data_IF_885283295597
#
_entry.id   IF_885283295597
#
_cell.length_a   1.000
_cell.length_b   1.000
_cell.length_c   1.000
_cell.angle_alpha   90.00
_cell.angle_beta   90.00
_cell.angle_gamma   90.00
#
_symmetry.space_group_name_H-M   'P 1'
#
loop_
_entity.id
_entity.type
_entity.pdbx_description
1 polymer ?
#
# COMPACT_ATOMS: atom_id res chain seq x y z
N UNK A 1 -80.07 1.07 -0.34
CA UNK A 1 -79.51 -0.17 0.70
C UNK A 1 -78.02 0.59 0.22
N UNK A 2 -77.66 1.43 1.10
CA UNK A 2 -75.92 1.87 1.50
C UNK A 2 -74.61 0.79 1.61
N UNK A 3 -74.12 0.43 0.61
CA UNK A 3 -72.95 -0.54 1.58
C UNK A 3 -71.42 -0.01 1.13
N UNK A 4 -71.08 0.96 2.03
CA UNK A 4 -69.56 0.60 2.68
C UNK A 4 -68.55 1.46 2.04
N UNK A 5 -68.17 2.35 2.11
CA UNK A 5 -66.70 2.74 1.90
C UNK A 5 -65.67 1.85 2.60
N UNK A 6 -64.80 1.36 1.68
CA UNK A 6 -63.59 0.43 2.38
C UNK A 6 -62.38 1.37 2.07
N UNK A 7 -61.99 2.38 3.28
CA UNK A 7 -61.05 3.24 3.25
C UNK A 7 -60.30 1.83 4.18
N UNK A 8 -59.00 1.73 3.00
CA UNK A 8 -57.83 1.12 3.59
C UNK A 8 -56.81 1.81 2.70
N UNK A 9 -55.79 2.39 3.56
CA UNK A 9 -54.71 3.31 3.35
C UNK A 9 -54.05 2.92 2.83
N UNK A 10 -53.79 3.03 1.60
CA UNK A 10 -52.12 3.19 0.90
C UNK A 10 -50.90 3.75 1.93
N UNK A 11 -50.64 2.81 2.89
CA UNK A 11 -49.81 3.29 3.63
C UNK A 11 -48.44 3.12 2.64
N UNK A 12 -47.85 4.62 1.90
CA UNK A 12 -46.64 4.60 0.99
C UNK A 12 -45.77 4.54 2.45
N UNK A 13 -45.13 3.63 2.59
CA UNK A 13 -43.54 3.64 3.45
C UNK A 13 -42.83 4.30 2.49
N UNK A 14 -43.20 5.35 2.21
CA UNK A 14 -41.66 6.23 2.29
C UNK A 14 -40.84 5.76 2.65
N UNK A 15 -39.65 5.07 2.85
CA UNK A 15 -38.40 4.34 3.71
C UNK A 15 -37.66 5.83 3.47
N UNK A 16 -37.55 6.73 4.10
CA UNK A 16 -36.80 7.75 4.22
C UNK A 16 -35.59 6.42 4.48
N UNK A 17 -34.39 6.31 3.48
CA UNK A 17 -33.33 6.07 3.82
C UNK A 17 -32.85 7.39 4.17
N UNK A 18 -32.97 7.55 5.50
CA UNK A 18 -31.86 8.46 6.30
C UNK A 18 -30.57 7.92 6.15
N UNK A 19 -29.72 8.09 4.82
CA UNK A 19 -28.51 7.90 4.88
C UNK A 19 -27.50 8.88 5.95
N UNK A 20 -28.04 8.30 7.10
CA UNK A 20 -26.82 8.45 8.28
C UNK A 20 -25.36 8.21 7.16
N UNK A 21 -25.29 8.74 6.83
CA UNK A 21 -23.95 9.86 6.05
C UNK A 21 -23.32 9.74 7.62
N UNK A 22 -22.56 8.92 8.26
CA UNK A 22 -21.08 8.45 9.32
C UNK A 22 -20.40 10.26 8.52
N UNK A 23 -20.86 11.42 9.34
CA UNK A 23 -19.83 11.87 9.29
C UNK A 23 -18.98 12.20 9.86
N UNK A 24 -17.98 11.26 9.18
CA UNK A 24 -16.21 10.90 9.49
C UNK A 24 -15.95 12.58 9.81
N UNK A 25 -16.10 12.71 10.87
CA UNK A 25 -15.72 13.77 11.66
C UNK A 25 -14.20 13.56 12.23
N UNK A 26 -13.11 13.86 11.73
CA UNK A 26 -11.55 14.36 11.93
C UNK A 26 -11.93 15.33 13.08
N UNK A 27 -11.72 15.40 14.42
CA UNK A 27 -11.15 15.98 15.45
C UNK A 27 -9.46 16.42 15.24
N UNK A 28 -9.07 16.23 14.24
CA UNK A 28 -7.48 16.91 14.21
C UNK A 28 -7.61 18.66 14.30
N UNK A 29 -7.21 18.92 15.17
CA UNK A 29 -6.59 20.39 15.85
C UNK A 29 -5.70 20.93 14.45
N UNK A 30 -4.84 19.91 13.82
CA UNK A 30 -3.81 20.81 12.76
C UNK A 30 -4.63 19.80 11.46
N UNK A 31 -5.60 20.09 10.66
CA UNK A 31 -5.79 19.27 9.41
C UNK A 31 -4.81 19.35 8.18
N UNK A 32 -4.67 18.60 7.21
CA UNK A 32 -3.71 18.21 5.74
C UNK A 32 -4.45 19.52 5.42
N UNK A 33 -3.33 20.25 5.20
CA UNK A 33 -3.58 21.65 4.42
C UNK A 33 -3.69 21.28 2.90
N UNK A 34 -5.18 21.89 2.50
CA UNK A 34 -5.43 21.64 1.23
C UNK A 34 -4.89 22.59 -0.05
N UNK A 35 -3.27 23.37 0.18
CA UNK A 35 -2.35 23.38 -0.35
C UNK A 35 -0.75 22.46 -0.61
N UNK A 36 -0.85 21.86 -1.38
CA UNK A 36 -0.10 21.17 -2.24
C UNK A 36 1.85 21.11 -1.30
N UNK A 37 1.88 22.89 -1.71
CA UNK A 37 2.68 23.16 -1.49
C UNK A 37 2.77 23.43 0.05
N UNK A 38 1.79 23.24 0.96
CA UNK A 38 2.50 23.52 2.66
C UNK A 38 2.31 22.30 2.88
N UNK A 39 1.83 21.03 1.95
CA UNK A 39 1.61 19.35 3.04
C UNK A 39 3.11 19.23 3.42
N UNK A 40 4.70 19.24 2.93
CA UNK A 40 5.56 18.64 3.42
C UNK A 40 5.83 19.30 4.47
N UNK A 41 5.57 21.21 4.69
CA UNK A 41 6.06 21.38 6.15
C UNK A 41 5.06 20.95 7.13
N UNK A 42 3.82 21.22 6.75
CA UNK A 42 2.85 20.34 7.60
C UNK A 42 3.88 18.67 8.05
N UNK A 43 3.62 18.03 6.91
CA UNK A 43 4.18 16.52 7.33
C UNK A 43 5.38 16.99 8.57
N UNK A 44 6.29 18.03 8.14
CA UNK A 44 7.59 17.84 8.94
C UNK A 44 7.15 18.42 10.63
N UNK A 45 6.32 18.82 11.08
CA UNK A 45 5.21 19.23 11.90
C UNK A 45 4.88 18.33 12.83
N UNK A 46 3.98 17.51 12.11
CA UNK A 46 3.05 16.45 12.73
C UNK A 46 4.14 15.29 13.01
N UNK A 47 5.38 14.99 11.96
CA UNK A 47 5.81 13.80 12.24
C UNK A 47 7.24 14.12 12.42
N UNK A 48 6.89 14.44 13.89
CA UNK A 48 8.24 15.03 14.86
C UNK A 48 9.55 13.52 14.61
N UNK A 49 10.82 13.69 14.42
CA UNK A 49 11.86 13.10 14.93
C UNK A 49 11.69 11.65 15.44
N UNK A 50 12.33 10.89 15.70
CA UNK A 50 11.65 9.86 16.84
C UNK A 50 12.42 10.05 18.07
N UNK A 51 13.45 10.43 18.45
CA UNK A 51 13.95 11.27 19.53
C UNK A 51 13.10 12.31 20.27
N UNK A 52 11.93 12.88 19.83
CA UNK A 52 11.42 13.70 20.09
C UNK A 52 10.23 13.00 20.42
N UNK A 53 9.66 11.66 20.21
CA UNK A 53 8.56 11.14 20.15
C UNK A 53 8.67 9.67 20.88
N UNK A 54 9.79 9.22 21.95
CA UNK A 54 10.21 8.56 22.45
C UNK A 54 9.02 8.58 23.89
N UNK A 55 9.06 7.08 24.28
CA UNK A 55 7.86 7.22 25.54
C UNK A 55 6.69 7.12 24.90
N UNK A 56 6.39 7.99 23.71
CA UNK A 56 4.65 7.99 23.05
C UNK A 56 4.37 6.92 21.92
N UNK A 57 5.22 6.63 21.54
CA UNK A 57 4.97 5.57 20.74
C UNK A 57 4.82 4.09 20.98
N UNK A 58 4.00 3.21 20.06
CA UNK A 58 4.65 1.58 20.09
C UNK A 58 5.68 1.07 21.16
N UNK A 59 5.64 0.54 22.30
CA UNK A 59 7.11 -0.36 22.94
C UNK A 59 7.90 -0.61 22.02
N UNK A 60 7.26 -1.41 21.12
CA UNK A 60 8.12 -2.54 20.16
C UNK A 60 8.57 -2.24 18.80
N UNK A 61 8.03 -0.65 18.74
CA UNK A 61 8.37 -0.10 17.28
C UNK A 61 9.72 0.54 18.26
N UNK A 62 9.48 1.42 19.37
CA UNK A 62 10.77 1.72 19.63
C UNK A 62 11.93 0.72 19.97
N UNK A 63 11.63 -0.11 20.82
CA UNK A 63 12.65 -1.09 20.62
C UNK A 63 13.21 -1.40 19.89
N UNK A 64 12.72 -2.08 18.15
CA UNK A 64 12.76 -2.18 17.17
C UNK A 64 13.74 -1.22 16.45
N UNK A 65 13.76 0.15 16.74
CA UNK A 65 14.18 1.51 16.30
C UNK A 65 15.92 1.29 16.84
N UNK A 66 15.21 0.95 18.44
CA UNK A 66 16.91 1.03 19.14
C UNK A 66 18.00 0.56 18.82
N UNK A 67 17.73 -0.59 17.75
CA UNK A 67 18.71 -1.80 17.48
C UNK A 67 18.42 -1.68 16.13
N UNK A 68 18.35 -1.05 14.90
CA UNK A 68 18.70 -0.86 13.86
C UNK A 68 20.12 -1.92 13.36
N UNK A 69 19.71 -2.49 12.19
CA UNK A 69 20.82 -3.24 11.67
C UNK A 69 20.33 -2.80 10.32
N UNK A 70 21.41 -2.91 9.15
CA UNK A 70 21.73 -2.75 7.44
C UNK A 70 22.27 -3.93 7.07
N UNK A 71 21.89 -4.56 6.24
CA UNK A 71 22.27 -5.89 5.70
C UNK A 71 21.87 -5.34 3.36
N UNK A 72 22.94 -5.08 3.00
CA UNK A 72 22.83 -5.45 1.56
C UNK A 72 22.93 -6.18 0.47
N UNK A 73 22.45 -5.70 -0.43
CA UNK A 73 21.72 -6.65 -1.99
C UNK A 73 22.38 -5.76 -2.77
N UNK A 74 23.23 -6.60 -3.70
CA UNK A 74 23.48 -6.54 -5.06
C UNK A 74 23.43 -7.83 -6.03
N UNK A 75 23.20 -7.22 -6.97
CA UNK A 75 22.69 -8.66 -7.62
C UNK A 75 24.49 -8.82 -8.55
N UNK A 76 25.41 -7.49 -8.23
CA UNK A 76 26.58 -8.26 -8.99
C UNK A 76 27.59 -8.53 -7.76
N UNK A 77 26.82 -9.30 -6.79
CA UNK A 77 27.96 -9.81 -5.93
C UNK A 77 28.44 -8.95 -4.87
N UNK A 78 28.33 -7.76 -4.54
CA UNK A 78 29.40 -6.84 -3.93
C UNK A 78 27.99 -6.25 -2.56
N UNK A 79 27.26 -6.85 -2.47
CA UNK A 79 26.73 -7.00 -1.47
C UNK A 79 27.16 -8.36 -0.92
N UNK A 80 25.96 -8.69 0.72
CA UNK A 80 25.89 -9.17 1.52
C UNK A 80 24.61 -10.62 0.55
N UNK A 81 23.96 -10.14 -0.18
CA UNK A 81 23.07 -11.18 -0.64
C UNK A 81 22.71 -10.80 -2.19
N UNK A 82 22.43 -11.65 -3.40
CA UNK A 82 22.11 -11.13 -4.65
C UNK A 82 20.45 -11.21 -4.60
N UNK A 83 20.20 -11.78 -3.90
CA UNK A 83 18.77 -11.89 -3.75
C UNK A 83 17.80 -11.57 -3.44
N UNK A 84 16.60 -10.73 -2.90
CA UNK A 84 15.89 -10.41 -1.92
C UNK A 84 15.19 -11.10 -1.38
N UNK A 85 14.25 -12.70 -1.90
CA UNK A 85 14.37 -14.15 -1.23
C UNK A 85 15.70 -14.55 0.17
N UNK A 86 17.06 -14.25 -0.62
CA UNK A 86 17.89 -14.81 0.31
C UNK A 86 18.47 -13.88 1.79
N UNK A 87 17.90 -12.48 1.58
CA UNK A 87 17.55 -11.36 2.50
C UNK A 87 16.75 -11.34 3.11
N UNK A 88 15.31 -11.86 3.09
CA UNK A 88 14.24 -12.04 3.87
C UNK A 88 14.70 -13.36 4.53
N UNK A 89 14.82 -14.33 3.90
CA UNK A 89 15.18 -15.41 4.95
C UNK A 89 16.55 -15.21 5.74
N UNK A 90 17.29 -14.52 5.95
CA UNK A 90 18.16 -14.30 6.44
C UNK A 90 17.93 -13.65 7.82
N UNK A 91 16.70 -12.91 8.08
CA UNK A 91 15.56 -12.44 9.15
C UNK A 91 15.00 -13.70 9.90
N UNK A 92 15.33 -13.88 10.83
CA UNK A 92 15.07 -14.55 12.16
C UNK A 92 13.13 -14.33 12.31
N UNK A 93 12.02 -15.04 12.20
CA UNK A 93 10.86 -15.02 13.10
C UNK A 93 10.93 -14.56 13.90
N UNK A 94 9.61 -13.96 14.39
CA UNK A 94 9.42 -13.22 15.38
C UNK A 94 10.68 -12.03 16.15
N UNK A 95 11.40 -11.03 14.81
CA UNK A 95 11.97 -10.25 14.90
C UNK A 95 11.90 -9.34 15.51
N UNK A 96 12.74 -8.65 16.39
CA UNK A 96 12.24 -7.37 17.72
C UNK A 96 13.02 -6.24 17.09
N UNK A 97 14.08 -5.93 15.38
CA UNK A 97 14.82 -5.42 15.60
C UNK A 97 14.53 -4.63 14.21
N UNK A 98 15.03 -3.50 13.76
CA UNK A 98 14.58 -2.63 12.73
C UNK A 98 15.71 -3.59 11.22
N UNK A 99 15.12 -3.91 10.91
CA UNK A 99 15.99 -4.80 9.67
C UNK A 99 16.06 -4.03 8.36
N UNK A 100 17.13 -3.32 7.59
CA UNK A 100 17.37 -2.26 6.99
C UNK A 100 18.18 -3.10 5.47
N UNK A 101 17.15 -3.60 4.51
CA UNK A 101 17.50 -3.98 3.75
C UNK A 101 17.86 -2.96 2.46
N UNK A 102 19.46 -2.50 2.18
CA UNK A 102 20.01 -1.44 1.32
C UNK A 102 19.98 -2.54 0.12
N UNK A 103 19.14 -1.69 -1.18
CA UNK A 103 19.16 -3.00 -2.04
C UNK A 103 19.91 -1.69 -3.21
N UNK A 104 21.11 -1.76 -3.80
CA UNK A 104 21.88 -1.90 -5.18
C UNK A 104 20.91 -1.63 -6.55
N UNK A 105 21.24 -0.39 -7.34
CA UNK A 105 20.15 -0.65 -8.27
C UNK A 105 20.27 -1.39 -8.89
N UNK A 106 19.02 -1.98 -9.56
CA UNK A 106 18.89 -3.00 -10.66
C UNK A 106 17.34 -3.19 -11.16
N UNK A 107 17.22 -4.43 -11.63
CA UNK A 107 15.96 -4.83 -11.83
C UNK A 107 15.92 -6.34 -11.23
N UNK A 108 15.07 -6.69 -10.12
CA UNK A 108 15.28 -8.00 -9.37
C UNK A 108 13.67 -8.32 -9.37
N UNK A 109 13.86 -9.37 -10.52
CA UNK A 109 12.61 -10.13 -10.74
C UNK A 109 12.33 -11.17 -10.21
N UNK A 110 11.40 -11.20 -8.82
CA UNK A 110 11.06 -12.08 -8.01
C UNK A 110 9.47 -11.61 -7.74
N UNK A 111 9.33 -13.12 -7.08
CA UNK A 111 7.80 -13.37 -6.62
C UNK A 111 8.25 -13.77 -5.42
N UNK A 112 7.78 -12.72 -4.59
CA UNK A 112 8.02 -12.59 -3.10
C UNK A 112 6.95 -11.98 -2.50
N UNK A 113 6.88 -12.61 -0.75
CA UNK A 113 6.09 -12.29 0.29
C UNK A 113 6.67 -12.60 1.59
N UNK A 114 6.67 -11.02 2.34
CA UNK A 114 7.43 -10.81 2.95
C UNK A 114 6.26 -10.70 4.41
N UNK A 115 6.88 -12.07 5.20
CA UNK A 115 5.85 -13.07 6.31
C UNK A 115 5.57 -12.11 7.46
N UNK A 116 4.26 -12.73 7.61
CA UNK A 116 3.79 -11.60 9.21
C UNK A 116 4.95 -11.74 10.24
N UNK A 117 5.26 -12.83 10.28
CA UNK A 117 6.14 -13.13 11.49
C UNK A 117 7.64 -12.57 11.33
N UNK A 118 7.73 -11.27 10.30
CA UNK A 118 8.90 -10.76 10.16
C UNK A 118 8.78 -9.34 10.31
N UNK A 119 8.27 -8.51 11.40
CA UNK A 119 7.83 -7.74 11.32
C UNK A 119 9.26 -6.49 11.31
N UNK A 120 9.14 -5.23 11.37
CA UNK A 120 10.34 -4.71 11.47
C UNK A 120 11.20 -4.25 10.33
N UNK A 121 10.51 -4.79 8.95
CA UNK A 121 11.63 -4.59 7.39
C UNK A 121 11.57 -3.65 6.98
N UNK A 122 12.40 -2.91 6.90
CA UNK A 122 12.69 -1.75 5.71
C UNK A 122 13.51 -1.87 4.33
N UNK A 123 12.62 -1.95 3.16
CA UNK A 123 13.40 -1.68 1.77
C UNK A 123 13.85 -0.76 2.12
N UNK A 124 15.38 -0.53 1.46
CA UNK A 124 15.67 1.07 0.50
C UNK A 124 16.77 0.96 -0.47
N UNK A 125 16.08 1.66 -1.60
CA UNK A 125 16.95 2.44 -2.19
C UNK A 125 17.28 3.96 -2.43
N UNK A 126 18.37 4.08 -3.70
CA UNK A 126 18.78 4.92 -3.87
C UNK A 126 17.68 6.07 -4.80
N UNK A 127 17.15 6.71 -3.72
CA UNK A 127 16.48 7.68 -5.01
C UNK A 127 16.29 8.35 -6.23
N UNK A 128 18.39 8.38 -6.70
CA UNK A 128 19.07 8.75 -7.71
C UNK A 128 18.35 7.39 -9.09
N UNK A 129 18.40 6.49 -8.49
CA UNK A 129 18.78 4.99 -9.19
C UNK A 129 17.69 3.82 -8.34
N UNK A 130 16.22 4.20 -8.34
CA UNK A 130 15.54 3.52 -7.52
C UNK A 130 16.09 1.82 -8.11
N UNK A 131 15.45 0.76 -7.47
CA UNK A 131 15.56 -0.42 -7.61
C UNK A 131 14.43 -0.97 -8.30
N UNK A 132 14.31 -2.12 -8.84
CA UNK A 132 12.85 -2.30 -9.57
C UNK A 132 12.72 -3.91 -9.42
N UNK A 133 11.59 -3.93 -8.24
CA UNK A 133 11.06 -5.63 -7.94
C UNK A 133 10.02 -5.63 -8.79
N UNK A 134 10.23 -6.75 -9.46
CA UNK A 134 9.36 -7.16 -10.63
C UNK A 134 8.80 -8.51 -10.88
N UNK A 135 7.40 -8.73 -11.34
CA UNK A 135 6.99 -10.42 -11.75
C UNK A 135 6.03 -10.24 -12.69
N UNK A 136 5.78 -10.98 -13.51
CA UNK A 136 4.61 -10.90 -14.50
C UNK A 136 3.49 -11.55 -13.80
N UNK A 137 2.67 -11.69 -12.80
CA UNK A 137 1.64 -12.68 -12.18
C UNK A 137 0.25 -12.10 -12.49
N UNK A 138 -0.50 -12.91 -13.25
CA UNK A 138 -1.53 -12.77 -13.13
C UNK A 138 -2.83 -13.35 -12.55
N UNK A 139 -4.04 -13.08 -12.34
CA UNK A 139 -5.35 -13.49 -11.98
C UNK A 139 -5.89 -14.74 -11.97
N UNK A 140 -5.42 -15.24 -13.80
CA UNK A 140 -5.13 -16.34 -14.39
C UNK A 140 -4.88 -17.30 -13.62
N UNK A 141 -3.96 -17.48 -13.26
CA UNK A 141 -2.17 -18.33 -12.63
C UNK A 141 -3.00 -18.12 -11.43
N UNK A 142 -2.51 -16.89 -10.48
CA UNK A 142 -2.88 -16.88 -9.08
C UNK A 142 -3.85 -16.45 -8.51
N UNK A 143 -5.02 -16.03 -9.18
CA UNK A 143 -5.98 -15.42 -8.63
C UNK A 143 -5.40 -14.09 -8.51
N UNK A 144 -5.91 -13.14 -7.97
CA UNK A 144 -5.97 -11.64 -7.94
C UNK A 144 -5.17 -11.40 -6.61
N UNK A 145 -5.01 -11.96 -5.42
CA UNK A 145 -4.27 -11.18 -4.31
C UNK A 145 -2.72 -11.98 -4.58
N UNK A 146 -2.79 -13.96 -5.01
CA UNK A 146 -1.89 -13.92 -5.00
C UNK A 146 -0.66 -13.47 -6.17
N UNK A 147 -1.75 -12.85 -7.49
CA UNK A 147 -0.87 -12.28 -8.48
C UNK A 147 0.57 -11.38 -8.13
N UNK A 148 0.03 -11.03 -6.98
CA UNK A 148 1.39 -9.71 -6.25
C UNK A 148 2.83 -10.42 -6.72
N UNK A 149 3.25 -9.24 -7.51
CA UNK A 149 4.93 -9.49 -7.64
C UNK A 149 5.29 -9.08 -5.90
N UNK A 150 4.93 -8.70 -4.81
CA UNK A 150 5.53 -8.50 -3.54
C UNK A 150 4.32 -8.24 -2.98
N UNK A 151 4.26 -9.42 -1.83
CA UNK A 151 2.86 -9.31 -0.94
C UNK A 151 3.72 -9.16 0.17
N UNK A 152 3.11 -8.21 0.74
CA UNK A 152 3.86 -7.40 2.56
C UNK A 152 2.78 -8.15 3.68
N UNK A 153 2.70 -8.94 4.34
CA UNK A 153 2.27 -9.25 5.14
C UNK A 153 3.30 -8.68 6.60
N UNK A 154 4.12 -8.33 6.92
CA UNK A 154 4.92 -8.11 8.04
C UNK A 154 4.91 -6.45 8.35
N UNK A 155 4.05 -6.61 9.48
CA UNK A 155 3.54 -5.23 10.34
C UNK A 155 5.07 -4.15 10.67
N UNK A 156 4.29 -3.19 10.83
CA UNK A 156 6.06 -2.11 10.76
C UNK A 156 7.11 -2.26 9.44
N UNK A 157 6.29 -2.46 8.39
CA UNK A 157 6.94 -2.87 7.17
C UNK A 157 7.28 -1.13 6.56
N UNK A 158 8.49 -1.02 6.18
CA UNK A 158 8.90 0.42 5.01
C UNK A 158 9.55 0.17 3.59
N UNK A 159 9.11 0.58 2.72
CA UNK A 159 9.77 0.54 1.69
C UNK A 159 9.96 2.22 1.39
N UNK A 160 11.68 2.36 1.22
CA UNK A 160 12.09 4.14 0.66
C UNK A 160 12.68 3.67 -0.59
N UNK A 161 11.78 4.78 -1.73
CA UNK A 161 12.63 4.51 -2.59
C UNK A 161 12.70 3.60 -3.57
N UNK A 162 11.55 2.64 -3.97
CA UNK A 162 11.52 1.33 -4.48
C UNK A 162 10.28 1.57 -5.48
N UNK A 163 11.03 0.55 -6.78
CA UNK A 163 9.75 0.71 -8.25
C UNK A 163 9.53 -0.53 -7.86
N UNK A 164 7.96 -1.15 -7.25
CA UNK A 164 7.13 -2.63 -7.68
C UNK A 164 6.33 -2.03 -9.04
N UNK A 165 6.70 -3.29 -9.37
CA UNK A 165 5.88 -3.52 -10.93
C UNK A 165 5.79 -4.78 -10.98
N UNK A 166 4.40 -5.17 -11.52
CA UNK A 166 3.88 -6.03 -12.41
C UNK A 166 4.24 -5.94 -13.77
N UNK A 167 4.74 -7.07 -14.20
CA UNK A 167 5.40 -7.26 -16.03
C UNK A 167 4.34 -7.65 -16.75
N UNK A 168 3.04 -8.30 -15.90
CA UNK A 168 2.08 -8.69 -16.94
C UNK A 168 1.89 -7.77 -17.91
N UNK A 169 1.78 -8.13 -19.68
CA UNK A 169 1.15 -7.26 -20.63
C UNK A 169 -0.14 -6.70 -20.18
N UNK A 170 -0.30 -5.71 -20.18
CA UNK A 170 -1.43 -4.73 -20.37
C UNK A 170 -2.84 -5.34 -21.07
N UNK A 171 -3.81 -5.61 -20.82
CA UNK A 171 -4.79 -6.14 -21.57
C UNK A 171 -4.98 -5.69 -22.70
N UNK A 172 -4.34 -6.16 -23.75
CA UNK A 172 -5.00 -5.58 -25.28
C UNK A 172 -6.55 -6.12 -25.42
N UNK A 173 -7.00 -6.89 -25.08
CA UNK A 173 -8.72 -7.27 -24.89
C UNK A 173 -8.84 -7.75 -23.11
N UNK A 174 -10.31 -7.59 -23.13
CA UNK A 174 -11.17 -7.92 -21.98
C UNK A 174 -10.81 -9.54 -21.38
N UNK A 175 -9.85 -10.57 -21.00
CA UNK A 175 -9.68 -11.19 -21.12
C UNK A 175 -9.84 -11.50 -19.83
N UNK A 176 -10.57 -12.24 -19.50
CA UNK A 176 -10.78 -13.22 -17.72
C UNK A 176 -9.11 -13.11 -17.18
N UNK A 177 -9.22 -12.61 -16.16
CA UNK A 177 -8.20 -13.24 -15.27
C UNK A 177 -6.74 -11.88 -15.70
N UNK A 178 -7.09 -10.72 -15.97
CA UNK A 178 -5.83 -10.08 -16.60
C UNK A 178 -5.48 -8.89 -15.37
N UNK A 179 -5.75 -9.37 -14.19
CA UNK A 179 -5.42 -8.59 -13.30
C UNK A 179 -4.07 -9.05 -13.02
N UNK A 180 -3.28 -7.97 -12.10
CA UNK A 180 -2.20 -8.29 -12.60
C UNK A 180 -1.07 -6.96 -11.02
N UNK A 181 -1.21 -7.12 -9.92
CA UNK A 181 -0.78 -6.78 -8.65
C UNK A 181 0.64 -6.26 -8.81
N UNK A 182 0.85 -5.62 -8.65
CA UNK A 182 2.59 -5.23 -8.86
C UNK A 182 3.00 -5.17 -6.77
N UNK A 183 2.08 -4.48 -6.41
CA UNK A 183 2.10 -4.58 -4.66
C UNK A 183 0.92 -5.06 -4.12
N UNK A 184 0.70 -6.09 -3.08
CA UNK A 184 -0.13 -6.28 -1.92
C UNK A 184 0.55 -5.88 -0.23
N UNK A 185 -0.74 -5.06 0.08
CA UNK A 185 0.00 -4.54 1.59
C UNK A 185 -1.28 -5.32 2.57
N UNK A 186 -1.02 -6.15 3.74
CA UNK A 186 -2.09 -6.74 4.85
C UNK A 186 -1.31 -6.86 5.85
N UNK A 187 0.10 -6.27 6.29
CA UNK A 187 1.01 -5.59 7.69
C UNK A 187 0.32 -4.61 7.95
N UNK A 188 -0.26 -4.43 9.12
CA UNK A 188 -0.53 -3.21 9.96
C UNK A 188 0.90 -2.39 10.25
N UNK A 189 0.29 -1.11 10.43
CA UNK A 189 1.57 0.29 9.98
C UNK A 189 3.03 0.50 9.13
N UNK A 190 2.54 -0.10 7.94
CA UNK A 190 3.44 -0.10 6.90
C UNK A 190 3.49 1.37 6.49
N UNK A 191 4.81 1.63 5.60
CA UNK A 191 4.83 2.76 5.19
C UNK A 191 5.66 3.33 4.27
N UNK A 192 5.21 4.45 3.34
CA UNK A 192 6.06 3.61 1.56
C UNK A 192 6.38 5.02 1.70
N UNK A 193 7.57 5.87 1.15
CA UNK A 193 7.92 6.60 1.10
C UNK A 193 8.52 6.81 -0.55
N UNK A 194 8.31 7.82 -1.33
CA UNK A 194 8.88 8.11 -2.65
C UNK A 194 9.17 6.36 -3.33
N UNK A 195 8.04 5.78 -3.01
CA UNK A 195 7.76 4.47 -4.16
C UNK A 195 6.70 5.05 -5.19
N UNK A 196 7.21 3.67 -6.24
CA UNK A 196 6.54 3.15 -7.22
C UNK A 196 5.65 2.45 -7.69
N UNK A 197 4.53 2.24 -7.49
CA UNK A 197 3.42 1.09 -7.87
C UNK A 197 3.19 1.43 -9.50
N UNK A 198 3.42 0.04 -10.26
CA UNK A 198 3.51 0.29 -12.09
C UNK A 198 3.16 -1.16 -12.19
N UNK A 199 1.58 -1.12 -13.02
CA UNK A 199 1.21 -1.80 -13.18
C UNK A 199 0.04 -1.55 -14.29
N UNK A 200 -1.15 -2.37 -14.39
CA UNK A 200 -2.37 -2.11 -15.24
C UNK A 200 -3.76 -2.21 -14.34
N UNK A 201 -4.59 -3.03 -14.77
CA UNK A 201 -5.74 -3.95 -13.62
C UNK A 201 -5.39 -4.07 -12.48
N UNK A 202 -5.26 -3.99 -10.95
CA UNK A 202 -5.75 -4.02 -9.51
C UNK A 202 -3.44 -3.67 -9.08
N UNK A 203 -3.59 -2.79 -9.74
CA UNK A 203 -2.13 -2.24 -9.53
C UNK A 203 -1.42 -2.54 -8.07
N UNK A 204 -2.18 -1.48 -7.22
CA UNK A 204 -2.12 -1.66 -5.90
C UNK A 204 -3.14 -2.46 -5.00
N UNK A 205 -2.92 -3.78 -4.30
CA UNK A 205 -3.85 -4.02 -3.22
C UNK A 205 -3.73 -3.85 -2.06
N UNK A 206 -4.31 -2.66 -1.45
CA UNK A 206 -4.03 -1.95 -0.30
C UNK A 206 -5.38 -2.97 0.62
N UNK A 207 -4.91 -4.01 0.98
CA UNK A 207 -5.60 -5.04 1.25
C UNK A 207 -6.26 -5.05 2.70
N UNK A 208 -5.41 -5.06 3.85
CA UNK A 208 -5.61 -4.77 5.17
C UNK A 208 -4.90 -3.89 5.77
N UNK A 209 -5.19 -3.17 7.27
CA UNK A 209 -4.28 -2.81 8.04
C UNK A 209 -4.07 -1.22 8.34
N UNK A 210 -3.36 -0.63 8.37
CA UNK A 210 -3.21 1.34 8.62
C UNK A 210 -2.05 1.50 7.64
N UNK A 211 -1.88 2.02 6.84
CA UNK A 211 -1.07 2.62 6.00
C UNK A 211 -0.71 3.78 5.62
N UNK A 212 0.47 4.04 5.40
CA UNK A 212 1.32 5.62 4.83
C UNK A 212 1.38 5.82 3.26
N UNK A 213 0.85 6.51 2.82
CA UNK A 213 1.98 6.58 1.44
C UNK A 213 2.07 7.88 1.17
N UNK A 214 3.59 8.59 0.84
CA UNK A 214 3.96 9.82 1.18
C UNK A 214 5.19 9.87 -0.10
N UNK A 215 4.62 10.78 -1.35
CA UNK A 215 5.64 11.18 -2.51
C UNK A 215 5.88 9.85 -3.32
N UNK A 216 4.52 8.94 -3.38
CA UNK A 216 4.39 7.81 -3.88
C UNK A 216 3.73 8.21 -5.44
N UNK A 217 3.90 7.11 -6.40
CA UNK A 217 3.76 7.83 -7.61
C UNK A 217 2.75 6.21 -7.70
N UNK A 218 1.67 5.92 -8.64
CA UNK A 218 0.49 4.70 -8.58
C UNK A 218 0.06 4.83 -10.47
N UNK A 219 0.10 3.91 -10.97
CA UNK A 219 0.17 4.01 -12.41
C UNK A 219 -0.52 2.29 -12.56
N UNK A 220 -1.51 2.69 -13.17
CA UNK A 220 -2.79 1.13 -13.93
C UNK A 220 -3.71 1.83 -14.48
N UNK A 221 -4.74 0.93 -14.84
CA UNK A 221 -6.22 1.17 -15.53
C UNK A 221 -7.33 0.75 -14.60
N UNK A 222 -7.92 -0.35 -14.15
CA UNK A 222 -8.76 -0.54 -13.77
C UNK A 222 -8.77 -1.02 -12.54
N UNK A 223 -8.96 -0.59 -11.17
CA UNK A 223 -8.75 -0.78 -9.81
C UNK A 223 -7.92 -0.96 -8.90
N UNK A 224 -7.19 0.37 -9.79
CA UNK A 224 -5.61 0.56 -9.60
C UNK A 224 -5.37 0.24 -8.11
N UNK A 225 -5.79 1.24 -7.43
CA UNK A 225 -6.08 0.97 -6.35
C UNK A 225 -7.17 0.42 -5.76
N UNK A 226 -7.00 -0.54 -4.42
CA UNK A 226 -8.55 -1.55 -4.59
C UNK A 226 -8.17 -2.23 -3.04
N UNK A 227 -8.77 -2.44 -2.15
CA UNK A 227 -8.57 -3.40 -0.92
C UNK A 227 -9.73 -2.72 0.37
N UNK A 228 -9.09 -3.35 1.33
CA UNK A 228 -10.01 -2.45 2.67
C UNK A 228 -9.27 -1.77 3.56
N UNK A 229 -7.90 -1.56 3.39
CA UNK A 229 -6.82 -0.73 4.03
C UNK A 229 -7.66 0.52 4.41
N UNK A 230 -6.86 1.26 5.56
CA UNK A 230 -7.36 2.09 6.21
C UNK A 230 -6.11 3.24 6.28
N UNK A 231 -5.53 3.77 4.78
CA UNK A 231 -4.40 4.33 4.37
C UNK A 231 -4.58 5.71 4.16
N UNK A 232 -3.70 6.85 4.59
CA UNK A 232 -3.19 7.77 4.05
C UNK A 232 -2.68 8.11 2.90
N UNK A 233 -3.23 8.61 2.32
CA UNK A 233 -2.32 8.86 0.59
C UNK A 233 -1.89 10.20 0.55
N UNK A 234 -0.58 10.65 0.93
CA UNK A 234 -0.01 12.18 1.21
C UNK A 234 0.88 12.10 -0.08
N UNK A 235 0.23 12.12 -1.19
CA UNK A 235 0.76 11.57 -2.85
C UNK A 235 0.31 12.80 -3.77
N UNK A 236 0.83 13.24 -4.67
CA UNK A 236 0.51 13.83 -6.00
C UNK A 236 0.27 12.15 -6.90
N UNK A 237 -1.15 11.90 -6.89
CA UNK A 237 -1.79 10.58 -7.59
C UNK A 237 -1.65 11.30 -8.89
N UNK A 238 -0.72 10.56 -10.01
CA UNK A 238 -0.30 11.42 -11.60
C UNK A 238 -1.04 9.80 -12.01
N UNK A 239 -2.26 10.13 -11.81
CA UNK A 239 -3.21 8.87 -12.69
C UNK A 239 -2.98 9.21 -14.22
N UNK A 240 -2.23 8.14 -14.97
CA UNK A 240 -2.39 7.78 -15.77
C UNK A 240 -3.72 6.64 -16.29
N UNK A 241 -4.94 7.32 -17.24
CA UNK A 241 -5.50 6.01 -17.47
C UNK A 241 -5.49 5.95 -18.89
N UNK A 242 -5.02 4.67 -19.71
CA UNK A 242 -5.22 4.11 -20.95
C UNK A 242 -6.61 4.03 -21.44
N UNK A 243 -7.24 5.37 -21.59
CA UNK A 243 -8.21 5.20 -22.72
C UNK A 243 -9.99 4.63 -22.40
N UNK A 244 -10.35 5.20 -21.47
CA UNK A 244 -12.12 4.47 -20.76
C UNK A 244 -11.83 3.65 -19.77
N UNK A 245 -11.89 3.79 -18.51
CA UNK A 245 -12.52 3.28 -16.91
C UNK A 245 -12.74 4.58 -16.50
N UNK A 246 -14.02 3.94 -15.89
CA UNK A 246 -14.67 5.17 -14.75
C UNK A 246 -14.03 4.72 -13.67
N UNK A 247 -13.74 5.32 -12.40
CA UNK A 247 -13.19 5.30 -11.00
C UNK A 247 -14.39 5.16 -10.06
N UNK A 248 -14.19 4.31 -9.28
CA UNK A 248 -14.73 3.94 -7.81
C UNK A 248 -14.01 3.99 -6.55
N UNK A 249 -13.68 4.93 -5.67
CA UNK A 249 -12.78 4.61 -4.50
C UNK A 249 -14.96 3.87 -3.35
N UNK A 250 -14.76 2.91 -3.05
CA UNK A 250 -15.18 2.86 -2.22
C UNK A 250 -15.15 3.48 -0.71
#
# INVERSE_FOLDING_TARGET
MAKGHCIIAAHCVLIVILVVATTVSSDDTTPIPADDSKVSDWFKTMVKPLVSRKGTLDPALEAAEAKSRTITLSKDGRGEFKTLTDAIKSIPSDNKQRVIIKISPGVYTEKLQIERNKPFITLLGDPKAMPILAFGGTAHQYGTLYSATIAVESEYFMAVNIIFKNTAPGPITKNPGAQAVALRVSGDKAAFYNCKMLGFQDTLCDDNGRHFFKNCYIEGTVDFIFGKGRSLYLVRIHIYIYQHCFFFLN
#
